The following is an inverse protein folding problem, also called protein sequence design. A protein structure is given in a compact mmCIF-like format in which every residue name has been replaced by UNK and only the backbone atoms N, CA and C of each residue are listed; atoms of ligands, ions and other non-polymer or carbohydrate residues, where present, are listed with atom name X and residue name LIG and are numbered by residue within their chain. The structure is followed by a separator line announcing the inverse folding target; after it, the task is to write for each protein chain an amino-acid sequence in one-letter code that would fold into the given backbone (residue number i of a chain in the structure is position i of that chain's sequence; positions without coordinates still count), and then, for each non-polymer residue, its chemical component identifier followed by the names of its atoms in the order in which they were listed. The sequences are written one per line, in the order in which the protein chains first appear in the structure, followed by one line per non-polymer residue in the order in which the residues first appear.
data_IF_121304505246
#
_entry.id   IF_121304505246
#
_cell.length_a   1.000
_cell.length_b   1.000
_cell.length_c   1.000
_cell.angle_alpha   90.00
_cell.angle_beta   90.00
_cell.angle_gamma   90.00
#
_symmetry.space_group_name_H-M   'P 1'
#
loop_
_entity.id
_entity.type
_entity.pdbx_description
1 polymer ?
#
# COMPACT_ATOMS: atom_id res chain seq x y z
N UNK A 1 16.18 -4.20 10.40
CA UNK A 1 15.67 -3.84 9.31
C UNK A 1 14.27 -3.36 9.19
N UNK A 2 13.99 -2.62 9.45
CA UNK A 2 12.16 -2.37 9.52
C UNK A 2 11.91 -2.19 7.69
N UNK A 3 11.41 -3.07 7.45
CA UNK A 3 11.00 -3.42 6.34
C UNK A 3 9.76 -2.42 5.95
N UNK A 4 9.13 -1.38 5.25
CA UNK A 4 7.95 -0.52 4.88
C UNK A 4 7.66 -1.00 3.24
N UNK A 5 6.93 -1.76 3.08
CA UNK A 5 6.43 -2.44 1.80
C UNK A 5 5.10 -1.27 1.67
N UNK A 6 5.30 -0.90 0.61
CA UNK A 6 4.16 0.51 -0.45
C UNK A 6 2.94 -0.23 -0.82
N UNK A 7 2.93 -1.15 -0.80
CA UNK A 7 1.53 -1.83 -1.95
C UNK A 7 1.37 -3.01 -1.73
N UNK A 8 0.22 -3.33 -1.46
CA UNK A 8 -0.56 -4.62 -1.42
C UNK A 8 -1.56 -4.80 -2.98
N UNK A 9 -1.87 -6.23 -3.47
CA UNK A 9 -0.96 -6.39 -4.40
C UNK A 9 -0.89 -5.42 -5.68
N UNK A 10 0.23 -5.17 -5.66
CA UNK A 10 0.63 -4.31 -6.90
C UNK A 10 1.80 -5.25 -7.51
N UNK A 11 1.45 -5.92 -8.79
CA UNK A 11 2.56 -6.81 -9.34
C UNK A 11 3.81 -6.07 -9.78
N UNK A 12 4.79 -6.28 -9.41
CA UNK A 12 6.19 -5.96 -9.84
C UNK A 12 5.89 -5.87 -11.30
N UNK A 13 6.43 -4.46 -11.46
CA UNK A 13 6.62 -4.15 -12.67
C UNK A 13 5.40 -4.30 -14.06
N UNK A 14 4.86 -3.33 -14.14
CA UNK A 14 3.34 -3.04 -14.98
C UNK A 14 2.33 -3.99 -14.53
N UNK A 15 1.72 -4.55 -13.31
CA UNK A 15 0.85 -4.92 -13.08
C UNK A 15 0.09 -5.58 -13.73
N UNK A 16 -0.86 -6.53 -13.36
CA UNK A 16 -2.03 -7.38 -14.13
C UNK A 16 -2.64 -6.14 -15.49
N UNK A 17 -2.00 -5.33 -15.49
CA UNK A 17 -2.49 -4.38 -16.57
C UNK A 17 -0.91 -4.60 -17.76
N UNK A 18 -1.63 -5.57 -18.19
CA UNK A 18 -1.07 -6.09 -19.85
C UNK A 18 -0.62 -4.87 -20.43
N UNK A 19 -1.34 -3.64 -20.66
CA UNK A 19 -1.03 -2.55 -21.27
C UNK A 19 -0.14 -1.80 -20.38
N UNK A 20 0.30 -1.64 -19.46
CA UNK A 20 1.48 -1.06 -18.60
C UNK A 20 0.28 0.44 -17.95
N UNK A 21 -0.86 0.42 -17.88
CA UNK A 21 -1.91 1.34 -17.67
C UNK A 21 -1.84 1.94 -15.82
N UNK A 22 -1.50 2.90 -16.02
CA UNK A 22 -1.41 3.13 -14.41
C UNK A 22 -2.84 3.50 -13.41
N UNK A 23 -2.82 2.84 -12.66
CA UNK A 23 -4.38 3.21 -11.46
C UNK A 23 -4.13 4.24 -11.31
N UNK A 24 -3.41 5.31 -11.29
CA UNK A 24 -3.34 6.90 -10.62
C UNK A 24 -4.73 7.34 -11.78
N UNK A 25 -4.63 6.81 -12.76
CA UNK A 25 -5.44 7.23 -14.05
C UNK A 25 -6.78 6.11 -13.85
N UNK A 26 -8.10 7.27 -14.02
CA UNK A 26 -9.04 6.55 -14.72
C UNK A 26 -9.14 5.13 -15.24
N UNK A 27 -8.50 5.03 -16.48
CA UNK A 27 -8.38 4.61 -17.48
C UNK A 27 -7.94 3.28 -17.27
N UNK A 28 -6.96 3.42 -16.02
CA UNK A 28 -6.06 2.13 -15.52
C UNK A 28 -6.45 1.56 -14.49
N UNK A 29 -7.46 2.18 -13.70
CA UNK A 29 -8.12 1.93 -12.21
C UNK A 29 -8.13 0.21 -12.26
N UNK A 30 -8.73 -0.65 -13.63
CA UNK A 30 -8.85 -2.13 -13.11
C UNK A 30 -7.70 -2.67 -13.21
N UNK A 31 -7.42 -3.60 -12.52
CA UNK A 31 -6.55 -4.35 -12.36
C UNK A 31 -6.95 -5.71 -12.69
N UNK A 32 -6.77 -6.80 -13.72
CA UNK A 32 -7.22 -8.13 -14.31
C UNK A 32 -5.57 -9.04 -13.38
N UNK A 33 -6.20 -10.30 -13.24
CA UNK A 33 -5.18 -11.14 -13.03
C UNK A 33 -5.29 -12.36 -14.26
N UNK A 34 -4.50 -12.14 -15.09
CA UNK A 34 -4.74 -13.15 -16.27
C UNK A 34 -4.42 -14.66 -15.82
N UNK A 35 -5.13 -15.35 -16.56
CA UNK A 35 -4.70 -16.94 -15.78
C UNK A 35 -5.14 -17.19 -14.16
N UNK A 36 -5.61 -16.25 -13.93
CA UNK A 36 -6.19 -16.56 -12.48
C UNK A 36 -4.93 -16.49 -11.40
N UNK A 37 -4.00 -15.84 -11.45
CA UNK A 37 -2.77 -15.36 -11.14
C UNK A 37 -2.69 -14.66 -9.67
N UNK A 38 -3.78 -14.26 -9.23
CA UNK A 38 -3.83 -13.25 -8.18
C UNK A 38 -3.01 -13.44 -6.57
N UNK A 39 -3.51 -15.18 -6.70
CA UNK A 39 -2.56 -15.31 -5.25
C UNK A 39 -0.27 -15.69 -5.90
N UNK A 40 -0.50 -15.71 -6.78
CA UNK A 40 0.75 -15.78 -7.66
C UNK A 40 1.67 -14.13 -6.64
N UNK A 41 0.74 -13.48 -6.97
CA UNK A 41 1.09 -11.76 -6.37
C UNK A 41 1.11 -11.36 -4.95
N UNK A 42 0.28 -12.58 -4.35
CA UNK A 42 0.30 -12.58 -2.95
C UNK A 42 1.81 -12.77 -2.27
N UNK A 43 3.00 -13.44 -3.26
CA UNK A 43 3.72 -14.01 -2.35
C UNK A 43 4.66 -13.69 -1.52
N UNK A 44 5.27 -12.15 -2.34
CA UNK A 44 6.41 -10.92 -1.83
C UNK A 44 5.72 -10.77 -0.42
N UNK A 45 4.44 -10.72 -0.15
CA UNK A 45 3.51 -9.71 1.07
C UNK A 45 3.37 -10.60 1.60
N UNK A 46 2.91 -12.35 1.29
CA UNK A 46 3.05 -13.46 2.64
C UNK A 46 4.48 -12.99 2.75
N UNK A 47 5.43 -13.06 2.70
CA UNK A 47 6.58 -13.26 2.87
C UNK A 47 7.45 -11.90 3.86
N UNK A 48 6.78 -11.02 3.45
CA UNK A 48 6.97 -9.79 4.36
C UNK A 48 6.01 -9.79 5.34
N UNK A 49 4.76 -10.32 5.42
CA UNK A 49 4.10 -10.49 6.85
C UNK A 49 4.77 -11.67 7.89
N UNK A 50 5.37 -12.71 7.30
CA UNK A 50 6.26 -13.21 8.32
C UNK A 50 7.67 -13.00 8.77
N UNK A 51 7.86 -11.58 8.00
CA UNK A 51 8.82 -11.12 8.58
C UNK A 51 8.88 -9.56 9.21
N UNK A 52 7.53 -9.54 9.88
CA UNK A 52 7.37 -8.40 10.58
C UNK A 52 6.73 -7.16 10.15
N UNK A 53 6.22 -6.95 8.93
CA UNK A 53 5.88 -5.71 7.88
C UNK A 53 5.34 -5.17 9.29
N UNK A 54 5.53 -3.59 9.10
CA UNK A 54 4.80 -3.10 10.30
C UNK A 54 3.82 -2.31 9.02
N UNK A 55 4.10 -1.63 8.27
CA UNK A 55 2.93 -0.44 7.74
C UNK A 55 2.64 -1.36 6.12
N UNK A 56 1.20 -1.68 6.06
CA UNK A 56 1.24 -1.72 4.35
C UNK A 56 0.32 -0.90 3.78
N UNK A 57 0.80 -0.41 2.32
CA UNK A 57 -0.66 0.38 1.52
C UNK A 57 -1.53 -0.07 0.31
N UNK A 58 -2.51 -0.48 0.43
CA UNK A 58 -3.35 -0.44 -0.51
C UNK A 58 -2.97 0.01 -1.54
N UNK A 59 -3.38 -0.55 -2.71
CA UNK A 59 -3.28 0.04 -4.22
C UNK A 59 -4.38 0.94 -4.55
N UNK A 60 -4.43 1.82 -5.78
CA UNK A 60 -5.95 2.60 -6.09
C UNK A 60 -6.71 1.44 -6.98
N UNK A 61 -5.99 0.34 -7.28
CA UNK A 61 -6.62 -0.29 -8.77
C UNK A 61 -7.55 -0.98 -7.74
N UNK A 62 -8.91 -1.83 -8.85
CA UNK A 62 -9.82 -2.25 -8.09
C UNK A 62 -9.73 -3.94 -8.88
N UNK A 63 -9.38 -5.14 -8.26
CA UNK A 63 -8.65 -6.32 -8.38
C UNK A 63 -10.13 -6.79 -9.03
N UNK A 64 -10.35 -6.43 -10.00
CA UNK A 64 -11.24 -7.49 -11.12
C UNK A 64 -11.77 -8.72 -11.18
N UNK A 65 -12.85 -9.61 -11.09
CA UNK A 65 -13.30 -10.61 -10.72
C UNK A 65 -12.62 -11.73 -9.39
N UNK A 66 -11.60 -10.91 -8.39
CA UNK A 66 -11.34 -11.18 -7.61
C UNK A 66 -11.65 -11.93 -6.16
N UNK A 67 -12.74 -10.48 -6.09
CA UNK A 67 -13.67 -10.01 -4.74
C UNK A 67 -14.93 -10.45 -5.28
N UNK A 68 -16.02 -9.98 -4.39
CA UNK A 68 -17.73 -9.77 -4.35
C UNK A 68 -17.94 -8.51 -4.49
N UNK A 69 -16.89 -7.69 -4.22
CA UNK A 69 -17.17 -5.79 -4.90
C UNK A 69 -15.80 -5.38 -5.68
N UNK A 70 -16.36 -4.69 -6.91
CA UNK A 70 -15.15 -4.22 -7.88
C UNK A 70 -14.80 -2.14 -7.37
N UNK A 71 -14.66 -2.61 -6.28
CA UNK A 71 -14.06 -1.25 -6.12
C UNK A 71 -12.55 -1.80 -5.42
N UNK A 72 -11.88 0.02 -5.10
CA UNK A 72 -10.83 0.25 -5.35
C UNK A 72 -10.20 -0.18 -4.00
N UNK A 73 -8.58 -1.46 -3.38
CA UNK A 73 -8.90 -1.98 -2.64
C UNK A 73 -8.78 -1.05 -1.47
N UNK A 74 -8.65 0.26 -1.03
CA UNK A 74 -8.67 1.06 0.05
C UNK A 74 -10.28 0.69 0.32
N UNK A 75 -11.55 0.63 -0.32
CA UNK A 75 -12.40 0.03 -0.24
C UNK A 75 -13.19 -0.95 0.11
N UNK A 76 -11.89 -1.86 -0.18
CA UNK A 76 -12.47 -3.52 -0.06
C UNK A 76 -12.43 -4.54 1.11
N UNK A 77 -13.37 -4.39 1.92
CA UNK A 77 -13.16 -5.19 2.85
C UNK A 77 -12.76 -7.09 2.86
N UNK A 78 -12.87 -7.31 2.05
CA UNK A 78 -11.92 -8.62 1.14
C UNK A 78 -10.82 -9.18 1.34
N UNK A 79 -10.81 -7.77 0.63
CA UNK A 79 -8.31 -7.55 0.93
C UNK A 79 -8.40 -6.97 1.55
N UNK A 80 -8.73 -6.18 2.58
CA UNK A 80 -8.33 -5.60 3.93
C UNK A 80 -8.31 -6.59 4.99
N UNK A 81 -9.76 -6.75 5.11
CA UNK A 81 -10.12 -7.65 6.34
C UNK A 81 -9.76 -9.30 6.09
N UNK A 82 -10.44 -10.00 5.13
CA UNK A 82 -10.74 -11.23 5.39
C UNK A 82 -9.15 -11.45 4.76
N UNK A 83 -8.67 -11.26 3.96
CA UNK A 83 -7.65 -11.82 3.49
C UNK A 83 -6.68 -11.13 4.04
N UNK A 84 -6.36 -10.22 4.18
CA UNK A 84 -5.28 -9.72 4.75
C UNK A 84 -4.90 -9.76 6.35
N UNK A 85 -6.00 -9.56 6.90
CA UNK A 85 -6.10 -9.12 8.42
C UNK A 85 -6.25 -11.14 8.76
N UNK A 86 -7.42 -11.82 8.53
CA UNK A 86 -7.54 -12.76 8.64
C UNK A 86 -6.96 -14.20 8.46
N UNK A 87 -6.79 -14.19 6.97
CA UNK A 87 -6.30 -15.07 6.61
C UNK A 87 -4.45 -15.12 6.40
N UNK A 88 -3.81 -13.79 6.20
CA UNK A 88 -2.73 -13.65 5.63
C UNK A 88 -2.32 -13.31 7.99
N UNK A 89 -2.67 -13.06 8.96
CA UNK A 89 -2.53 -12.93 10.17
C UNK A 89 -1.82 -11.43 10.65
N UNK A 90 -2.17 -10.34 9.09
CA UNK A 90 -1.33 -9.20 9.22
C UNK A 90 -2.25 -8.11 10.22
N UNK A 91 -1.15 -7.92 11.34
CA UNK A 91 -1.35 -7.14 12.47
C UNK A 91 -1.12 -5.82 12.41
N UNK A 92 0.08 -4.92 11.62
CA UNK A 92 0.34 -4.00 11.37
C UNK A 92 -1.01 -2.63 10.93
N UNK A 93 -0.16 -1.63 10.50
CA UNK A 93 -1.01 -0.48 10.16
C UNK A 93 -1.16 -0.54 8.59
N UNK A 94 -2.66 -1.03 8.21
CA UNK A 94 -2.95 -0.61 6.96
C UNK A 94 -3.16 1.61 6.95
N UNK A 95 -1.82 1.84 6.05
CA UNK A 95 -2.15 3.25 5.56
C UNK A 95 -3.05 3.27 3.95
N UNK A 96 -3.54 4.56 3.43
CA UNK A 96 -4.23 4.01 2.43
C UNK A 96 -3.68 5.18 1.79
N UNK A 97 -3.54 4.88 0.31
CA UNK A 97 -2.57 5.88 -0.28
C UNK A 97 -2.80 7.06 -0.22
N UNK A 98 -2.43 8.00 -1.12
CA UNK A 98 -2.63 9.39 -1.18
C UNK A 98 -3.84 9.86 -1.77
N UNK A 99 -4.76 10.37 -1.15
CA UNK A 99 -5.93 10.97 -2.17
C UNK A 99 -7.35 9.88 -2.65
N UNK A 100 -6.72 9.06 -1.66
CA UNK A 100 -8.18 7.89 -2.09
C UNK A 100 -9.60 8.08 -1.78
N UNK A 101 -9.90 8.89 -1.10
CA UNK A 101 -10.88 9.33 -0.11
C UNK A 101 -11.72 10.18 -1.50
N UNK A 102 -10.29 11.63 -1.83
CA UNK A 102 -10.90 12.90 -2.41
C UNK A 102 -10.54 12.54 -3.70
N UNK A 103 -9.54 11.93 -4.56
CA UNK A 103 -9.19 11.82 -6.00
C UNK A 103 -9.23 10.95 -6.57
N UNK A 104 -9.15 9.46 -6.03
CA UNK A 104 -8.95 8.38 -6.46
C UNK A 104 -9.82 7.10 -5.85
N UNK A 105 -11.33 7.60 -5.88
CA UNK A 105 -12.19 6.74 -5.01
C UNK A 105 -12.77 5.76 -6.40
N UNK A 106 -12.04 4.72 -6.89
CA UNK A 106 -12.73 3.84 -7.91
C UNK A 106 -13.52 2.75 -7.29
N UNK A 107 -14.65 2.93 -7.80
CA UNK A 107 -15.82 1.99 -7.91
C UNK A 107 -16.65 2.58 -6.42
N UNK A 108 -16.44 3.55 -5.98
CA UNK A 108 -17.50 4.42 -4.93
C UNK A 108 -17.28 5.49 -5.62
N UNK A 109 -17.71 6.27 -6.75
CA UNK A 109 -17.44 7.16 -7.18
C UNK A 109 -18.81 7.31 -6.72
N UNK A 110 -20.25 7.07 -7.03
CA UNK A 110 -21.43 7.66 -6.11
C UNK A 110 -21.47 7.58 -4.81
N UNK A 111 -20.63 7.65 -4.09
CA UNK A 111 -20.72 7.86 -2.61
C UNK A 111 -20.18 9.20 -2.41
N UNK A 112 -20.61 9.66 -0.97
CA UNK A 112 -20.43 10.73 -0.62
C UNK A 112 -18.79 10.73 0.31
N UNK A 113 -18.44 12.31 0.36
CA UNK A 113 -16.98 12.36 1.23
C UNK A 113 -17.09 11.06 2.38
N UNK A 114 -18.23 11.64 2.99
CA UNK A 114 -18.59 10.69 4.31
C UNK A 114 -19.07 9.05 4.49
N UNK A 115 -19.40 8.57 3.29
CA UNK A 115 -19.43 7.69 3.17
C UNK A 115 -18.17 6.85 2.67
N UNK A 116 -17.82 6.91 1.62
CA UNK A 116 -16.31 6.91 1.44
C UNK A 116 -15.08 6.85 2.94
N UNK A 117 -15.12 7.78 3.52
CA UNK A 117 -14.54 7.24 4.89
C UNK A 117 -15.23 6.14 5.76
N UNK A 118 -16.41 6.40 5.46
CA UNK A 118 -16.89 4.96 6.46
C UNK A 118 -16.72 3.64 6.13
N UNK A 119 -17.13 3.19 4.70
CA UNK A 119 -16.76 1.98 3.75
C UNK A 119 -15.44 2.33 4.24
N UNK A 120 -14.31 2.84 4.14
CA UNK A 120 -12.55 2.71 3.73
C UNK A 120 -12.46 2.17 5.64
N UNK A 121 -12.74 2.48 6.75
CA UNK A 121 -13.01 2.40 8.12
C UNK A 121 -13.16 0.99 8.03
N UNK A 122 -14.96 0.72 7.47
CA UNK A 122 -15.54 -0.76 7.67
C UNK A 122 -14.56 -1.73 7.35
N UNK A 123 -13.36 -1.45 5.99
CA UNK A 123 -12.68 -2.32 5.11
C UNK A 123 -11.16 -2.27 6.04
N UNK A 124 -11.19 -1.56 6.76
CA UNK A 124 -9.88 -2.01 7.39
C UNK A 124 -8.48 -0.77 7.61
N UNK A 125 -8.76 0.14 6.80
CA UNK A 125 -7.73 1.44 6.73
C UNK A 125 -7.81 2.08 8.25
N UNK A 126 -6.21 2.33 8.82
CA UNK A 126 -6.32 2.61 9.76
C UNK A 126 -5.81 3.89 9.92
N UNK A 127 -5.12 4.58 8.85
CA UNK A 127 -4.28 5.59 8.50
C UNK A 127 -4.22 6.07 6.92
N UNK A 128 -5.08 7.48 6.87
CA UNK A 128 -5.07 8.02 5.49
C UNK A 128 -4.04 9.04 5.12
N UNK A 129 -3.28 8.54 3.59
CA UNK A 129 -2.72 9.65 2.89
C UNK A 129 -3.55 10.38 2.48
N UNK A 130 -2.57 11.57 2.44
CA UNK A 130 -2.74 12.59 1.87
C UNK A 130 -4.42 13.50 2.44
N UNK A 131 -5.23 13.25 3.44
CA UNK A 131 -5.97 13.40 3.74
C UNK A 131 -6.12 14.32 4.91
N UNK A 132 -6.86 15.38 5.18
CA UNK A 132 -6.15 16.38 6.04
C UNK A 132 -7.07 17.18 6.87
N UNK A 133 -8.63 16.45 6.51
CA UNK A 133 -9.98 16.75 7.19
C UNK A 133 -10.25 15.64 8.36
N UNK A 134 -9.98 15.67 9.54
CA UNK A 134 -10.52 14.64 10.55
C UNK A 134 -11.84 14.75 10.73
N UNK A 135 -12.81 16.25 10.36
CA UNK A 135 -14.01 16.50 11.27
C UNK A 135 -14.90 15.36 10.59
N UNK A 136 -14.94 15.12 9.07
CA UNK A 136 -15.21 13.76 8.60
C UNK A 136 -15.68 12.53 9.64
N UNK A 137 -14.30 11.98 10.06
CA UNK A 137 -14.32 10.60 11.19
C UNK A 137 -14.86 11.20 12.55
N UNK A 138 -14.58 12.28 12.53
CA UNK A 138 -15.07 12.61 13.83
C UNK A 138 -16.48 12.65 14.18
N UNK A 139 -17.46 13.57 12.83
CA UNK A 139 -18.75 13.25 12.97
C UNK A 139 -19.23 11.83 12.49
N UNK A 140 -18.56 10.80 11.69
CA UNK A 140 -18.81 9.70 12.38
C UNK A 140 -19.00 8.71 13.03
N UNK A 141 -18.20 9.30 14.24
CA UNK A 141 -18.50 8.24 15.47
C UNK A 141 -19.18 9.31 15.99
N UNK A 142 -19.52 10.84 16.02
CA UNK A 142 -20.30 11.54 16.62
C UNK A 142 -22.24 10.87 16.26
N UNK A 143 -22.18 10.80 15.12
CA UNK A 143 -23.69 10.14 14.75
C UNK A 143 -23.92 8.94 14.91
N UNK A 144 -22.80 8.11 15.27
CA UNK A 144 -23.27 6.72 16.22
C UNK A 144 -23.07 5.62 14.54
N UNK A 145 -22.24 6.38 13.50
CA UNK A 145 -21.92 5.63 12.15
C UNK A 145 -20.49 4.54 12.23
N UNK A 146 -19.98 4.83 12.74
CA UNK A 146 -18.55 4.45 13.19
C UNK A 146 -18.45 4.50 14.23
N UNK A 147 -18.03 3.47 15.40
CA UNK A 147 -17.82 3.26 16.96
C UNK A 147 -16.81 3.86 17.50
N UNK A 148 -16.17 4.30 18.19
CA UNK A 148 -15.29 4.66 18.98
C UNK A 148 -14.23 3.91 18.72
N UNK A 149 -14.59 2.50 19.87
CA UNK A 149 -13.51 1.27 19.33
C UNK A 149 -12.66 1.38 18.05
N UNK A 150 -13.87 1.44 16.98
CA UNK A 150 -13.32 1.04 15.84
C UNK A 150 -11.79 1.79 15.02
N UNK A 151 -12.17 3.42 15.65
CA UNK A 151 -11.09 4.37 15.44
C UNK A 151 -9.63 3.84 16.66
N UNK A 152 -10.09 3.72 17.63
CA UNK A 152 -8.97 3.57 19.16
C UNK A 152 -7.93 1.88 18.88
N UNK A 153 -8.58 1.20 18.12
CA UNK A 153 -8.12 0.03 17.36
C UNK A 153 -6.92 0.95 16.82
N UNK A 154 -7.31 1.56 15.37
CA UNK A 154 -6.52 2.18 14.36
C UNK A 154 -5.06 3.05 15.46
N UNK A 155 -5.78 3.50 16.03
CA UNK A 155 -4.65 4.23 17.20
C UNK A 155 -3.77 3.80 17.85
N UNK A 156 -4.57 2.82 18.66
CA UNK A 156 -3.47 1.67 19.13
C UNK A 156 -2.42 0.95 17.68
N UNK A 157 -2.86 0.87 17.01
CA UNK A 157 -1.54 0.35 16.11
C UNK A 157 -0.16 1.17 15.79
N UNK A 158 -0.84 2.53 15.33
CA UNK A 158 -0.16 3.72 14.74
C UNK A 158 0.62 3.73 16.06
N UNK A 159 0.55 4.16 17.35
CA UNK A 159 0.46 4.38 18.33
C UNK A 159 1.88 3.08 18.87
N UNK A 160 1.70 1.45 18.54
CA UNK A 160 2.56 0.87 18.78
C UNK A 160 4.07 0.87 17.86
N UNK A 161 3.73 1.03 17.14
CA UNK A 161 4.69 1.59 15.59
C UNK A 161 5.82 2.80 16.48
N UNK A 162 4.73 4.09 16.48
CA UNK A 162 5.85 4.97 17.22
C UNK A 162 6.96 4.50 18.87
N UNK A 163 6.29 3.64 19.24
CA UNK A 163 6.61 2.91 20.61
C UNK A 163 7.92 2.60 20.04
N UNK A 164 7.42 1.27 19.21
CA UNK A 164 8.37 0.40 18.75
C UNK A 164 9.73 1.14 17.89
N UNK A 165 9.55 2.53 17.44
CA UNK A 165 10.69 3.20 16.22
C UNK A 165 11.44 3.75 17.34
N UNK A 166 10.52 3.79 19.03
CA UNK A 166 11.26 5.01 20.06
C UNK A 166 10.96 6.37 19.86
N UNK A 167 10.43 6.95 18.90
CA UNK A 167 10.06 8.22 18.75
C UNK A 167 9.41 8.76 20.25
N UNK A 168 9.28 8.32 20.90
CA UNK A 168 8.68 8.83 22.45
C UNK A 168 9.88 9.13 23.27
N UNK A 169 10.93 8.13 23.05
CA UNK A 169 12.66 8.70 23.54
C UNK A 169 13.29 9.37 23.13
N UNK A 170 13.65 9.38 21.70
CA UNK A 170 14.76 9.74 21.17
C UNK A 170 14.06 9.73 20.02
N UNK A 171 12.97 11.49 19.33
CA UNK A 171 13.07 11.36 17.66
C UNK A 171 13.66 11.58 16.75
N UNK A 172 14.69 12.32 17.45
CA UNK A 172 15.78 13.06 16.42
C UNK A 172 16.77 11.67 15.94
N UNK A 173 17.59 12.08 14.61
CA UNK A 173 18.40 11.66 14.37
C UNK A 173 19.89 11.86 14.91
N UNK A 174 20.83 10.99 14.86
CA UNK A 174 22.46 11.72 14.53
C UNK A 174 22.66 11.69 13.51
N UNK A 175 23.12 13.44 13.34
CA UNK A 175 23.34 13.69 11.89
C UNK A 175 24.89 13.14 11.70
N UNK A 176 25.81 12.86 12.81
CA UNK A 176 27.26 12.34 12.18
C UNK A 176 26.91 10.84 11.88
N UNK A 177 25.71 10.00 12.01
CA UNK A 177 25.79 9.07 11.42
C UNK A 177 25.28 9.01 9.68
N UNK A 178 24.91 10.21 9.18
CA UNK A 178 24.47 10.21 8.20
C UNK A 178 25.68 9.51 7.11
N UNK A 179 26.89 10.15 7.08
CA UNK A 179 27.87 10.36 6.22
C UNK A 179 28.56 9.03 6.34
N UNK A 180 28.67 8.06 7.78
CA UNK A 180 28.31 6.43 8.25
C UNK A 180 27.84 5.52 7.53
N UNK A 181 26.63 5.79 6.76
CA UNK A 181 25.62 5.43 6.55
C UNK A 181 24.67 5.75 4.97
N UNK A 182 24.57 6.38 4.44
CA UNK A 182 24.37 6.93 2.90
C UNK A 182 25.32 7.12 2.38
N UNK A 183 25.26 6.72 0.98
CA UNK A 183 26.06 6.89 -0.11
C UNK A 183 27.34 6.43 0.35
N UNK A 184 27.52 5.39 1.10
CA UNK A 184 29.26 4.50 1.19
C UNK A 184 29.19 4.08 0.03
N UNK A 185 30.47 3.40 -0.15
CA UNK A 185 30.70 2.72 -1.26
C UNK A 185 30.39 1.60 -1.35
N UNK A 186 30.13 0.99 -0.41
CA UNK A 186 29.87 -0.53 -0.29
C UNK A 186 28.01 -0.17 -0.74
N UNK A 187 27.23 1.08 -0.75
CA UNK A 187 25.58 0.78 -1.17
C UNK A 187 25.98 1.50 -2.42
N UNK A 188 26.87 2.42 -2.75
CA UNK A 188 26.57 3.02 -4.54
C UNK A 188 27.49 1.73 -5.18
N UNK A 189 28.40 0.55 -4.78
CA UNK A 189 28.79 -0.64 -5.71
C UNK A 189 27.31 -1.25 -6.09
N UNK A 190 26.84 -1.79 -4.55
CA UNK A 190 25.41 -2.27 -4.89
C UNK A 190 24.52 -1.93 -5.83
N UNK A 191 24.38 -0.48 -5.60
CA UNK A 191 23.22 0.03 -6.68
C UNK A 191 23.57 0.36 -7.86
N UNK A 192 25.00 -0.09 -8.45
CA UNK A 192 25.72 0.25 -9.86
C UNK A 192 25.72 -1.24 -10.06
N UNK A 193 25.60 -2.44 -8.87
CA UNK A 193 25.78 -3.57 -9.72
C UNK A 193 23.98 -3.85 -9.97
N UNK A 194 23.19 -3.73 -8.86
CA UNK A 194 21.59 -3.38 -9.27
C UNK A 194 21.28 -3.13 -10.60
N UNK A 195 21.76 -2.17 -10.84
CA UNK A 195 21.85 -1.08 -12.73
C UNK A 195 22.10 -2.30 -13.80
N UNK A 196 23.39 -2.71 -13.29
CA UNK A 196 23.80 -3.66 -14.20
C UNK A 196 23.05 -4.93 -14.60
N UNK A 197 22.48 -5.25 -13.42
CA UNK A 197 21.53 -6.77 -13.72
C UNK A 197 20.13 -6.34 -14.17
N UNK A 198 19.61 -5.25 -14.24
CA UNK A 198 18.36 -4.33 -14.97
C UNK A 198 18.17 -4.12 -16.13
N UNK A 199 19.57 -4.24 -16.82
CA UNK A 199 20.20 -3.91 -17.96
C UNK A 199 19.30 -5.08 -18.74
N UNK A 200 18.18 -5.06 -19.81
CA UNK A 200 18.19 -5.92 -20.48
C UNK A 200 17.87 -5.79 -22.02
N UNK A 201 18.58 -6.65 -22.80
CA UNK A 201 19.26 -6.23 -24.07
C UNK A 201 18.11 -6.77 -25.08
N UNK A 202 17.00 -5.76 -25.67
CA UNK A 202 15.99 -5.72 -27.10
C UNK A 202 16.63 -6.28 -28.04
N UNK A 203 17.32 -5.42 -28.62
CA UNK A 203 17.82 -6.30 -29.69
C UNK A 203 19.52 -6.40 -29.76
N UNK A 204 19.66 -7.37 -30.53
CA UNK A 204 20.87 -7.20 -31.01
C UNK A 204 21.73 -7.33 -31.98
N UNK A 205 21.63 -6.31 -32.62
CA UNK A 205 21.64 -6.35 -34.31
C UNK A 205 23.00 -6.43 -34.58
N UNK A 206 23.75 -7.04 -35.06
CA UNK A 206 25.16 -7.35 -35.27
C UNK A 206 25.81 -6.14 -36.15
N UNK A 207 27.29 -4.87 -34.57
CA UNK A 207 27.62 -3.97 -35.25
C UNK A 207 27.81 -3.97 -36.77
N UNK A 208 28.01 -5.13 -37.82
CA UNK A 208 28.64 -5.57 -38.86
C UNK A 208 27.36 -5.52 -39.69
N UNK A 209 26.44 -5.15 -39.73
CA UNK A 209 25.48 -4.80 -40.65
C UNK A 209 24.67 -3.55 -40.70
N UNK A 210 25.59 -2.53 -39.80
CA UNK A 210 25.10 -1.10 -40.26
C UNK A 210 25.99 -0.99 -41.09
#
# INVERSE_FOLDING_TARGET
VRARVWQVPAPPGGGPQEDGLDAHLFSGRNQIYPGNNFNYHLIPFKEAIKNNLKVIMPYYGIPVGQTNEEVAMAFNKYVLTDLLRNELGYNGVICSDWGVITGRHWGVDSLSIKDRYKKSLEAGIDQYGGENDPSHIINLVKDGHVSEERVNESVRKILINKFELGLFDNPYVDEDIINKRVNTIENIEAGIEAQRRSIVLLENLSLIHI
#
